data_IF_909018332111
#
_entry.id   IF_909018332111
#
_cell.length_a   1.000
_cell.length_b   1.000
_cell.length_c   1.000
_cell.angle_alpha   90.00
_cell.angle_beta   90.00
_cell.angle_gamma   90.00
#
_symmetry.space_group_name_H-M   'P 1'
#
loop_
_entity.id
_entity.type
_entity.pdbx_description
1 polymer ?
#
# COMPACT_ATOMS: atom_id res chain seq x y z
N UNK A 1 -2.65 15.27 22.69
CA UNK A 1 -3.27 14.45 22.27
C UNK A 1 -3.65 13.31 23.75
N UNK A 2 -2.68 12.76 23.37
CA UNK A 2 -3.24 11.33 24.61
C UNK A 2 -3.21 12.64 26.20
N UNK A 3 -2.65 13.41 26.64
CA UNK A 3 -2.05 14.00 27.44
C UNK A 3 -3.26 14.71 27.61
N UNK A 4 -4.36 15.32 26.75
CA UNK A 4 -5.48 16.32 26.92
C UNK A 4 -6.56 15.00 26.85
N UNK A 5 -6.66 13.71 27.07
CA UNK A 5 -7.31 12.84 26.57
C UNK A 5 -8.17 12.72 28.11
N UNK A 6 -9.31 12.44 27.83
CA UNK A 6 -10.11 12.20 29.68
C UNK A 6 -9.26 11.11 30.02
N UNK A 7 -9.58 10.82 31.35
CA UNK A 7 -8.78 9.41 32.37
C UNK A 7 -9.00 7.99 31.76
N UNK A 8 -9.61 7.70 30.72
CA UNK A 8 -10.96 6.93 30.54
C UNK A 8 -10.68 6.29 28.58
N UNK A 9 -10.27 7.71 28.35
CA UNK A 9 -9.70 7.23 26.80
C UNK A 9 -8.31 7.06 26.04
N UNK A 10 -8.19 6.16 25.25
CA UNK A 10 -6.95 5.94 24.76
C UNK A 10 -7.06 6.48 23.41
N UNK A 11 -6.12 6.98 22.74
CA UNK A 11 -5.62 7.57 21.34
C UNK A 11 -4.76 6.23 20.91
N UNK A 12 -4.98 6.12 19.81
CA UNK A 12 -4.80 5.21 18.81
C UNK A 12 -3.99 6.21 17.34
N UNK A 13 -2.90 5.48 17.34
CA UNK A 13 -1.95 6.30 16.57
C UNK A 13 -2.00 5.59 15.08
N UNK A 14 -2.53 5.90 13.82
CA UNK A 14 -2.56 4.94 12.47
C UNK A 14 -1.53 5.84 11.89
N UNK A 15 -0.46 4.90 11.37
CA UNK A 15 0.23 5.55 10.61
C UNK A 15 0.39 4.87 9.21
N UNK A 16 0.20 5.63 7.97
CA UNK A 16 -0.10 4.84 6.88
C UNK A 16 1.06 5.53 5.85
N UNK A 17 1.42 4.89 5.20
CA UNK A 17 2.71 4.94 4.35
C UNK A 17 2.22 4.23 2.93
N UNK A 18 2.49 5.33 2.10
CA UNK A 18 3.09 4.82 0.59
C UNK A 18 4.07 3.99 0.05
N UNK A 19 4.33 3.20 -0.43
CA UNK A 19 5.48 2.76 -0.88
C UNK A 19 6.27 4.04 -1.66
N UNK A 20 7.60 4.21 -1.35
CA UNK A 20 8.40 4.87 -1.87
C UNK A 20 8.80 4.56 -3.23
N UNK A 21 9.23 5.53 -4.52
CA UNK A 21 9.42 5.79 -5.89
C UNK A 21 9.68 3.99 -6.03
N UNK A 22 9.23 3.00 -7.36
CA UNK A 22 9.77 2.40 -7.72
C UNK A 22 10.47 2.43 -8.81
N UNK A 23 11.24 1.27 -10.00
CA UNK A 23 11.61 1.41 -10.73
C UNK A 23 10.34 2.03 -11.82
N UNK A 24 9.23 1.21 -11.78
CA UNK A 24 7.99 1.17 -12.52
C UNK A 24 7.74 3.31 -12.93
N UNK A 25 7.71 3.85 -11.77
CA UNK A 25 7.81 5.34 -11.94
C UNK A 25 8.47 5.66 -11.91
N UNK A 26 9.62 5.29 -12.04
CA UNK A 26 10.88 6.15 -12.48
C UNK A 26 11.06 5.88 -13.82
N UNK A 27 11.17 4.80 -14.65
CA UNK A 27 10.54 4.96 -16.07
C UNK A 27 9.69 5.46 -16.62
N UNK A 28 8.41 5.49 -16.59
CA UNK A 28 7.41 6.46 -15.91
C UNK A 28 8.01 7.64 -16.72
N UNK A 29 8.26 8.23 -15.34
CA UNK A 29 8.89 9.77 -15.21
C UNK A 29 9.48 10.22 -16.17
N UNK A 30 10.76 9.30 -16.65
CA UNK A 30 11.63 9.14 -17.37
C UNK A 30 10.92 9.33 -18.78
N UNK A 31 10.17 8.46 -19.23
CA UNK A 31 9.22 8.29 -20.78
C UNK A 31 8.47 9.50 -20.76
N UNK A 32 8.20 10.45 -20.08
CA UNK A 32 7.07 11.70 -19.90
C UNK A 32 7.88 12.42 -20.12
N UNK A 33 9.02 12.34 -19.58
CA UNK A 33 9.83 13.91 -19.52
C UNK A 33 10.87 13.53 -21.02
N UNK A 34 10.87 12.69 -21.70
CA UNK A 34 11.23 12.86 -23.11
C UNK A 34 10.42 12.89 -24.22
N UNK A 35 9.29 13.51 -23.77
CA UNK A 35 8.20 14.35 -24.73
C UNK A 35 7.28 13.26 -24.81
N UNK A 36 7.25 12.24 -24.48
CA UNK A 36 5.98 10.65 -24.83
C UNK A 36 5.07 11.08 -23.95
N UNK A 37 4.24 12.07 -24.83
CA UNK A 37 2.81 11.74 -24.33
C UNK A 37 1.59 10.81 -24.95
N UNK A 38 0.68 10.53 -23.89
CA UNK A 38 0.17 9.42 -24.12
C UNK A 38 -1.05 10.34 -24.13
N UNK A 39 -2.35 9.70 -25.50
CA UNK A 39 -3.40 9.38 -25.22
C UNK A 39 -3.94 8.10 -24.87
N UNK A 40 -4.87 7.75 -24.06
CA UNK A 40 -5.19 6.28 -23.70
C UNK A 40 -4.91 5.26 -24.14
N UNK A 41 -4.93 5.52 -25.45
CA UNK A 41 -4.78 4.39 -26.74
C UNK A 41 -3.05 4.19 -26.71
N UNK A 42 -2.61 4.91 -26.62
CA UNK A 42 -1.12 4.62 -26.93
C UNK A 42 -0.11 3.80 -25.73
N UNK A 43 -0.72 4.15 -24.07
CA UNK A 43 -0.63 3.79 -23.02
C UNK A 43 -0.46 2.30 -23.18
N UNK A 44 -1.90 1.48 -23.97
CA UNK A 44 -1.41 0.17 -24.18
C UNK A 44 -0.62 -0.47 -24.77
N UNK A 45 -0.25 0.42 -26.23
CA UNK A 45 0.54 -0.53 -27.18
C UNK A 45 2.03 -0.42 -26.80
N UNK A 46 2.75 0.83 -25.93
CA UNK A 46 3.79 1.19 -25.57
C UNK A 46 4.25 0.23 -24.12
N UNK A 47 3.39 0.12 -22.75
CA UNK A 47 3.63 -1.48 -21.95
C UNK A 47 4.05 -2.13 -22.44
N UNK A 48 3.50 -2.49 -23.40
CA UNK A 48 3.75 -4.03 -24.54
C UNK A 48 5.62 -3.91 -24.71
N UNK A 49 6.08 -2.61 -25.18
CA UNK A 49 7.45 -2.23 -25.37
C UNK A 49 8.47 -1.95 -24.74
N UNK A 50 7.72 -1.43 -23.37
CA UNK A 50 8.71 -1.12 -21.93
C UNK A 50 8.47 -2.49 -20.98
N UNK A 51 7.50 -3.53 -21.18
CA UNK A 51 7.98 -4.69 -20.80
C UNK A 51 8.84 -6.06 -21.83
N UNK A 52 8.90 -5.49 -23.15
CA UNK A 52 10.18 -6.37 -23.99
C UNK A 52 12.05 -5.57 -23.72
N UNK A 53 11.85 -4.49 -22.82
CA UNK A 53 13.40 -4.40 -22.49
C UNK A 53 13.78 -4.54 -21.00
N UNK A 54 12.70 -4.47 -19.52
CA UNK A 54 12.98 -4.68 -18.48
C UNK A 54 11.89 -5.19 -18.14
N UNK A 55 11.35 -6.41 -17.73
CA UNK A 55 10.61 -7.13 -17.43
C UNK A 55 9.64 -6.19 -16.09
N UNK A 56 9.26 -5.20 -15.83
CA UNK A 56 8.65 -4.47 -15.08
C UNK A 56 7.95 -5.15 -14.39
N UNK A 57 8.08 -7.01 -13.92
CA UNK A 57 7.49 -7.86 -12.68
C UNK A 57 7.84 -7.34 -10.90
N UNK A 58 6.26 -7.23 -10.33
CA UNK A 58 7.13 -6.89 -9.35
C UNK A 58 8.39 -5.92 -8.97
N UNK A 59 8.50 -4.71 -9.69
CA UNK A 59 9.42 -3.98 -9.53
C UNK A 59 9.59 -3.66 -8.10
N UNK A 60 11.23 -3.54 -7.90
CA UNK A 60 11.73 -2.67 -6.66
C UNK A 60 12.19 -1.36 -6.39
N UNK A 61 12.49 -0.67 -5.54
CA UNK A 61 12.48 0.57 -5.83
C UNK A 61 13.73 1.24 -6.69
N UNK A 62 13.35 2.42 -7.06
CA UNK A 62 14.82 3.05 -7.72
C UNK A 62 15.28 3.65 -6.79
N UNK A 63 16.45 4.41 -7.30
CA UNK A 63 17.56 4.91 -6.33
C UNK A 63 17.15 5.60 -5.65
N UNK A 64 16.40 6.77 -6.71
CA UNK A 64 15.53 7.47 -5.63
C UNK A 64 14.64 7.24 -4.49
N UNK A 65 13.78 6.35 -5.00
CA UNK A 65 12.77 5.29 -4.01
C UNK A 65 13.88 4.94 -2.60
N UNK A 66 14.66 4.57 -2.97
CA UNK A 66 15.96 4.13 -1.60
C UNK A 66 16.52 5.19 -0.82
N UNK A 67 16.47 6.30 -1.81
CA UNK A 67 16.94 7.73 -0.74
C UNK A 67 15.51 8.22 0.06
N UNK A 68 14.18 8.25 -0.57
CA UNK A 68 13.16 8.64 -0.01
C UNK A 68 12.89 7.94 1.16
N UNK A 69 13.11 6.22 1.20
CA UNK A 69 12.97 5.49 2.11
C UNK A 69 13.44 5.89 3.46
N UNK A 70 15.18 6.26 3.56
CA UNK A 70 16.21 6.57 4.23
C UNK A 70 15.93 7.62 5.10
N UNK A 71 15.75 8.29 4.15
CA UNK A 71 15.11 10.36 4.69
C UNK A 71 13.26 9.67 5.71
N UNK A 72 12.60 8.88 5.27
CA UNK A 72 11.69 8.50 6.15
C UNK A 72 12.21 7.95 6.85
N UNK A 73 13.20 6.95 7.25
CA UNK A 73 13.48 6.29 8.32
C UNK A 73 14.51 7.02 9.69
N UNK A 74 14.97 8.11 8.69
CA UNK A 74 15.52 9.31 9.64
C UNK A 74 14.02 10.16 10.63
N UNK A 75 13.37 10.62 10.04
CA UNK A 75 12.18 11.61 10.53
C UNK A 75 11.63 10.19 11.93
N UNK A 76 11.35 9.12 11.09
CA UNK A 76 10.91 7.87 11.83
C UNK A 76 11.55 7.53 13.18
N UNK A 77 12.71 7.55 13.11
CA UNK A 77 13.74 7.44 14.01
C UNK A 77 14.04 8.59 15.22
N UNK A 78 13.98 9.64 14.79
CA UNK A 78 13.77 10.90 15.40
C UNK A 78 12.49 10.59 16.46
N UNK A 79 11.37 10.74 15.86
CA UNK A 79 10.30 10.53 16.62
C UNK A 79 10.30 9.46 17.66
N UNK A 80 10.26 8.64 17.41
CA UNK A 80 10.78 7.13 18.11
C UNK A 80 11.65 7.54 19.34
N UNK A 81 12.64 8.32 19.09
CA UNK A 81 13.67 8.72 19.97
C UNK A 81 13.27 9.63 21.08
N UNK A 82 12.26 10.58 20.88
CA UNK A 82 11.13 11.37 21.55
C UNK A 82 10.11 10.75 22.47
N UNK A 83 9.95 9.55 22.22
CA UNK A 83 8.73 8.86 22.96
C UNK A 83 7.33 8.70 21.88
N UNK A 84 7.88 8.34 20.82
CA UNK A 84 6.48 7.51 20.03
C UNK A 84 7.36 5.84 20.29
N UNK A 85 5.67 5.83 20.57
CA UNK A 85 5.97 4.20 20.41
C UNK A 85 6.12 3.34 19.20
N UNK A 86 6.87 2.47 19.62
CA UNK A 86 7.00 1.86 18.23
C UNK A 86 5.80 0.68 17.95
N UNK A 87 5.43 0.72 16.94
CA UNK A 87 4.32 0.19 15.73
C UNK A 87 3.94 -0.90 15.42
N UNK A 88 2.88 -1.28 15.32
CA UNK A 88 2.69 -2.60 14.88
C UNK A 88 2.51 -2.60 13.22
N UNK A 89 3.41 -3.28 12.46
CA UNK A 89 3.48 -3.29 11.04
C UNK A 89 2.78 -3.90 10.21
N UNK A 90 2.10 -3.61 8.91
CA UNK A 90 1.12 -4.47 7.84
C UNK A 90 1.82 -3.88 6.70
N UNK A 91 1.72 -5.01 6.09
CA UNK A 91 2.44 -4.62 4.54
C UNK A 91 2.05 -5.60 3.18
N UNK A 92 1.94 -4.73 2.26
CA UNK A 92 0.92 -5.20 1.17
C UNK A 92 3.03 -6.49 0.65
N UNK A 93 2.23 -7.38 0.08
CA UNK A 93 2.94 -8.13 -0.84
C UNK A 93 4.08 -7.97 -1.69
N UNK A 94 3.49 -6.48 -2.14
CA UNK A 94 4.23 -6.20 -3.65
C UNK A 94 5.35 -5.85 -3.33
N UNK A 95 6.48 -6.11 -3.76
CA UNK A 95 8.25 -5.52 -3.44
C UNK A 95 8.20 -4.51 -3.20
N UNK A 96 8.51 -3.23 -3.51
CA UNK A 96 8.09 -2.02 -3.57
C UNK A 96 7.65 -1.49 -2.39
N UNK A 97 6.74 -2.49 -1.83
CA UNK A 97 5.94 -1.71 -0.30
C UNK A 97 6.97 -2.39 0.62
N UNK A 98 7.39 -3.54 0.44
CA UNK A 98 8.01 -4.69 1.53
C UNK A 98 9.49 -3.73 1.54
N UNK A 99 10.41 -3.55 0.22
CA UNK A 99 11.27 -2.81 0.25
C UNK A 99 11.48 -1.47 0.94
N UNK A 100 10.22 -0.23 0.45
CA UNK A 100 10.07 0.87 1.86
C UNK A 100 9.97 0.45 3.27
N UNK A 101 9.21 -1.01 3.95
CA UNK A 101 8.95 -1.20 4.59
C UNK A 101 9.86 -1.44 5.36
N UNK A 102 10.97 -2.43 4.94
CA UNK A 102 12.32 -2.76 5.13
C UNK A 102 13.45 -1.54 5.65
N UNK A 103 13.07 -1.05 4.67
CA UNK A 103 14.37 -0.22 4.74
C UNK A 103 13.78 1.31 6.14
N UNK A 104 13.07 1.63 5.89
CA UNK A 104 12.02 2.00 7.61
C UNK A 104 12.48 1.77 8.65
N UNK A 105 12.24 0.49 9.03
CA UNK A 105 11.57 -0.37 9.86
C UNK A 105 12.64 -1.54 10.27
N UNK A 106 13.08 -1.93 9.07
CA UNK A 106 13.66 -3.34 9.60
C UNK A 106 15.28 -3.56 9.51
N UNK A 107 15.56 -2.51 10.25
CA UNK A 107 16.97 -1.92 10.18
C UNK A 107 18.43 -2.96 9.25
N UNK A 108 19.03 -2.39 8.76
CA UNK A 108 20.11 -2.58 8.14
C UNK A 108 19.94 -3.54 6.63
N UNK A 109 19.16 -3.95 6.57
CA UNK A 109 18.63 -4.79 5.56
C UNK A 109 18.79 -4.89 4.25
N UNK A 110 19.08 -3.77 4.46
CA UNK A 110 19.44 -2.47 2.93
C UNK A 110 21.33 -2.44 2.56
N UNK A 111 21.90 -3.89 3.44
CA UNK A 111 23.30 -3.11 3.29
C UNK A 111 24.23 -2.03 4.21
N UNK A 112 23.37 -1.70 5.16
CA UNK A 112 23.54 -0.28 6.11
C UNK A 112 23.96 -1.11 7.31
N UNK A 113 25.23 -1.20 7.57
CA UNK A 113 25.85 -2.03 9.20
C UNK A 113 25.56 -0.87 10.30
N UNK A 114 25.14 -0.95 10.86
CA UNK A 114 24.93 -0.13 12.04
C UNK A 114 23.47 -1.36 12.95
N UNK A 115 24.25 -1.34 14.10
CA UNK A 115 23.99 -2.37 15.38
C UNK A 115 22.74 -1.24 16.10
N UNK A 116 21.53 -1.14 15.76
CA UNK A 116 20.62 -0.45 16.11
C UNK A 116 19.27 -1.35 16.53
N UNK A 117 18.49 -1.55 17.90
CA UNK A 117 17.49 -2.16 18.11
C UNK A 117 15.98 -2.45 17.22
N UNK A 118 16.58 -1.66 16.23
CA UNK A 118 15.16 -1.44 15.27
C UNK A 118 15.47 -2.65 14.39
N UNK A 119 16.53 -2.95 14.14
CA UNK A 119 16.78 -4.29 13.46
C UNK A 119 16.09 -5.31 13.64
N UNK A 120 15.20 -5.50 14.54
CA UNK A 120 14.12 -6.58 14.94
C UNK A 120 12.45 -6.16 14.33
N UNK A 121 12.40 -5.20 13.48
CA UNK A 121 10.77 -4.87 13.56
C UNK A 121 10.07 -6.06 12.82
N UNK A 122 8.94 -6.34 12.81
CA UNK A 122 8.66 -7.95 12.28
C UNK A 122 7.53 -7.18 11.10
N UNK A 123 6.76 -7.25 10.31
CA UNK A 123 5.51 -6.97 9.84
C UNK A 123 4.75 -8.25 8.92
N UNK A 124 3.30 -8.12 9.20
CA UNK A 124 2.45 -9.29 8.94
C UNK A 124 2.39 -8.66 7.56
N UNK A 125 2.50 -9.56 6.32
CA UNK A 125 1.83 -9.71 5.34
C UNK A 125 0.22 -9.97 4.27
N UNK A 126 0.06 -8.43 4.39
CA UNK A 126 -1.58 -8.60 4.26
C UNK A 126 -2.08 -8.22 2.56
N UNK A 127 -2.48 -9.37 2.03
CA UNK A 127 -2.79 -9.09 0.60
C UNK A 127 -3.71 -8.16 0.17
N UNK A 128 -4.70 -7.76 1.47
CA UNK A 128 -5.71 -6.42 0.80
C UNK A 128 -4.90 -5.25 0.81
N UNK A 129 -3.94 -4.87 1.47
CA UNK A 129 -2.82 -4.32 1.56
C UNK A 129 -2.45 -3.55 -0.02
N UNK A 130 -2.56 -4.33 -1.04
CA UNK A 130 -2.25 -3.84 -2.41
C UNK A 130 -2.79 -2.92 -2.93
N UNK A 131 -2.48 -1.62 -3.61
CA UNK A 131 -2.91 -0.83 -4.61
C UNK A 131 -4.10 -1.57 -5.46
N UNK A 132 -4.55 -0.49 -6.14
CA UNK A 132 -5.18 -1.00 -6.97
C UNK A 132 -4.92 -1.82 -8.22
N UNK A 133 -5.21 -3.19 -8.61
CA UNK A 133 -4.55 -4.06 -9.41
C UNK A 133 -4.91 -3.82 -10.76
N UNK A 134 -4.08 -2.90 -12.05
CA UNK A 134 -4.52 -3.02 -13.00
C UNK A 134 -3.86 -4.36 -13.98
N UNK A 135 -3.88 -4.06 -14.88
CA UNK A 135 -3.67 -5.52 -16.29
C UNK A 135 -1.93 -5.08 -16.14
N UNK A 136 -1.07 -4.26 -15.79
CA UNK A 136 0.40 -3.97 -15.75
C UNK A 136 0.83 -4.82 -15.19
N UNK A 137 1.96 -5.65 -15.55
CA UNK A 137 2.70 -6.71 -15.11
C UNK A 137 3.36 -5.96 -13.58
N UNK A 138 3.15 -4.55 -13.46
CA UNK A 138 4.04 -4.07 -12.26
C UNK A 138 2.88 -4.71 -10.91
N UNK A 139 1.78 -4.73 -11.18
CA UNK A 139 1.12 -4.87 -10.41
C UNK A 139 0.93 -6.65 -9.77
N UNK A 140 1.44 -7.33 -10.78
CA UNK A 140 1.81 -8.89 -10.40
C UNK A 140 2.50 -9.17 -8.97
N UNK A 141 2.93 -9.71 -8.04
CA UNK A 141 3.67 -9.85 -7.59
C UNK A 141 4.33 -11.31 -7.64
N UNK A 142 5.76 -11.57 -7.12
CA UNK A 142 6.61 -12.46 -7.31
C UNK A 142 5.52 -13.62 -5.96
N UNK A 143 6.23 -15.12 -6.56
CA UNK A 143 5.66 -15.87 -5.42
C UNK A 143 6.33 -15.61 -3.52
N UNK A 144 5.59 -16.45 -2.84
CA UNK A 144 5.29 -15.70 -1.44
C UNK A 144 6.95 -16.25 -0.69
N UNK A 145 7.01 -17.52 -1.36
CA UNK A 145 8.64 -18.22 -1.20
C UNK A 145 9.85 -17.39 -1.08
N UNK A 146 9.76 -16.29 -2.19
CA UNK A 146 10.40 -15.31 -2.80
C UNK A 146 10.56 -14.42 -1.78
N UNK A 147 9.71 -13.50 -1.64
CA UNK A 147 9.89 -12.66 -0.31
C UNK A 147 9.94 -13.16 0.71
N UNK A 148 9.43 -14.53 1.12
CA UNK A 148 9.96 -14.89 2.36
C UNK A 148 11.37 -14.98 2.51
N UNK A 149 11.80 -15.26 1.32
CA UNK A 149 13.50 -15.83 1.33
C UNK A 149 14.09 -14.46 1.39
N UNK A 150 13.88 -13.11 0.16
CA UNK A 150 14.21 -12.27 0.63
C UNK A 150 14.00 -11.14 2.03
N UNK A 151 12.87 -11.51 2.44
CA UNK A 151 12.95 -10.32 3.60
C UNK A 151 12.33 -11.49 4.93
N UNK A 152 13.36 -12.14 5.71
CA UNK A 152 12.96 -13.61 7.01
C UNK A 152 11.99 -12.91 7.75
N UNK A 153 11.98 -11.43 7.99
CA UNK A 153 11.47 -10.65 9.35
C UNK A 153 9.64 -10.63 8.91
N UNK A 154 9.19 -11.09 7.58
CA UNK A 154 8.01 -11.40 7.30
C UNK A 154 7.37 -12.18 7.77
N UNK A 155 6.23 -11.61 9.03
CA UNK A 155 4.90 -12.86 9.23
C UNK A 155 4.39 -12.74 7.89
N UNK A 156 4.26 -13.98 7.44
CA UNK A 156 3.41 -14.50 6.15
C UNK A 156 2.35 -15.78 6.98
N UNK A 157 0.95 -14.71 6.85
CA UNK A 157 -0.08 -15.83 7.13
C UNK A 157 -0.35 -17.35 6.37
N UNK A 158 -0.39 -18.09 7.68
CA UNK A 158 -1.38 -19.42 7.03
C UNK A 158 -1.88 -19.62 5.28
N UNK A 159 -2.06 -19.85 4.47
CA UNK A 159 -2.96 -20.45 3.39
C UNK A 159 -2.56 -19.12 2.40
N UNK A 160 -1.91 -18.52 2.96
CA UNK A 160 -1.21 -17.24 1.57
C UNK A 160 -0.82 -17.85 0.47
N UNK A 161 -1.73 -17.65 -0.58
CA UNK A 161 -1.37 -18.24 -2.01
C UNK A 161 -0.02 -18.25 -2.14
N UNK A 162 0.72 -19.20 -2.63
CA UNK A 162 2.30 -19.38 -3.04
C UNK A 162 2.31 -18.02 -4.72
N UNK A 163 1.15 -18.62 -5.65
CA UNK A 163 1.55 -17.59 -6.42
C UNK A 163 0.59 -16.42 -6.34
N UNK A 164 0.80 -15.61 -7.40
CA UNK A 164 -0.43 -14.06 -7.31
C UNK A 164 -1.75 -14.75 -7.65
N UNK A 165 -2.95 -14.81 -6.55
CA UNK A 165 -3.91 -15.44 -7.13
C UNK A 165 -4.87 -14.37 -7.92
N UNK A 166 -4.62 -12.68 -7.51
CA UNK A 166 -5.38 -12.06 -7.84
C UNK A 166 -4.81 -11.01 -9.39
N UNK A 167 -3.27 -10.93 -9.75
CA UNK A 167 -2.98 -10.75 -11.08
C UNK A 167 -3.38 -11.24 -12.59
N UNK A 168 -4.15 -10.51 -13.48
CA UNK A 168 -4.74 -11.24 -14.65
C UNK A 168 -3.81 -10.51 -15.74
N UNK A 169 -3.45 -11.60 -16.95
CA UNK A 169 -3.04 -10.49 -18.06
C UNK A 169 -4.20 -10.06 -18.85
N UNK A 170 -5.64 -9.84 -18.18
CA UNK A 170 -6.50 -9.45 -18.83
C UNK A 170 -6.93 -7.91 -18.93
N UNK A 171 -7.73 -7.76 -19.66
CA UNK A 171 -7.42 -6.28 -20.48
C UNK A 171 -8.51 -5.32 -19.48
N UNK A 172 -9.30 -5.67 -18.20
CA UNK A 172 -9.87 -5.17 -17.49
C UNK A 172 -9.76 -5.80 -16.09
N UNK A 173 -8.82 -5.98 -15.98
CA UNK A 173 -8.53 -6.62 -14.04
C UNK A 173 -8.51 -4.75 -13.23
N UNK A 174 -9.73 -4.39 -12.73
CA UNK A 174 -9.73 -3.10 -11.80
C UNK A 174 -10.19 -4.26 -10.77
N UNK A 175 -9.34 -4.66 -9.95
CA UNK A 175 -9.02 -4.93 -8.18
C UNK A 175 -9.05 -4.04 -7.74
N UNK A 176 -9.95 -3.50 -7.04
CA UNK A 176 -9.60 -2.55 -5.53
C UNK A 176 -9.77 -3.41 -4.69
N UNK A 177 -8.36 -4.03 -4.06
CA UNK A 177 -8.25 -4.90 -2.88
C UNK A 177 -8.34 -4.22 -1.49
N UNK A 178 -7.67 -3.08 -1.64
CA UNK A 178 -7.98 -1.65 -0.56
C UNK A 178 -8.90 -0.88 -0.73
N UNK A 179 -9.95 -0.99 0.25
CA UNK A 179 -10.93 -0.65 0.70
C UNK A 179 -10.98 0.46 2.25
N UNK A 180 -11.20 1.39 2.06
CA UNK A 180 -11.29 1.75 4.12
C UNK A 180 -11.11 0.99 4.47
N UNK A 181 -12.33 -0.06 4.61
CA UNK A 181 -12.66 -0.88 5.53
C UNK A 181 -11.57 -2.29 5.61
N UNK A 182 -10.24 -2.50 4.56
CA UNK A 182 -9.34 -3.08 4.72
C UNK A 182 -8.22 -3.16 5.78
N UNK A 183 -8.04 -1.84 6.27
CA UNK A 183 -7.06 -1.48 7.29
C UNK A 183 -7.86 -1.83 8.47
N UNK A 184 -9.33 -1.67 8.57
CA UNK A 184 -10.00 -1.87 9.63
C UNK A 184 -10.42 -2.85 9.78
N UNK A 185 -10.53 -3.86 8.63
CA UNK A 185 -10.75 -5.46 9.42
C UNK A 185 -9.70 -5.87 9.76
N UNK A 186 -8.55 -5.81 9.10
CA UNK A 186 -6.89 -6.06 9.79
C UNK A 186 -7.14 -5.82 10.71
N UNK A 187 -7.88 -4.43 11.92
CA UNK A 187 -7.75 -4.16 13.11
C UNK A 187 -8.23 -5.16 13.94
N UNK A 188 -9.81 -5.04 13.19
CA UNK A 188 -10.96 -5.66 14.22
C UNK A 188 -10.48 -7.34 13.93
N UNK A 189 -9.43 -8.42 13.26
CA UNK A 189 -9.45 -9.88 13.05
C UNK A 189 -8.90 -9.70 14.27
N UNK A 190 -7.26 -8.62 14.61
CA UNK A 190 -7.17 -8.97 16.20
C UNK A 190 -7.48 -8.55 17.32
N UNK A 191 -8.10 -7.75 16.89
CA UNK A 191 -8.69 -7.57 18.35
C UNK A 191 -10.22 -7.44 18.18
N UNK A 192 -10.81 -8.88 18.72
CA UNK A 192 -11.78 -9.97 18.16
C UNK A 192 -12.85 -9.22 19.89
N UNK A 193 -12.44 -8.18 19.81
CA UNK A 193 -13.21 -7.23 21.86
C UNK A 193 -13.43 -5.97 21.22
N UNK A 194 -12.94 -5.64 20.34
CA UNK A 194 -13.20 -3.93 19.60
C UNK A 194 -13.77 -4.11 18.29
N UNK A 195 -14.69 -2.51 18.85
CA UNK A 195 -15.42 -2.64 17.45
C UNK A 195 -14.51 -1.57 16.79
N UNK A 196 -14.07 -1.35 16.06
CA UNK A 196 -13.52 -0.23 15.16
C UNK A 196 -14.68 0.12 14.12
N UNK A 197 -15.15 1.52 14.26
CA UNK A 197 -15.86 2.54 13.31
C UNK A 197 -14.88 3.26 12.64
N UNK A 198 -14.89 3.43 11.46
CA UNK A 198 -14.49 4.17 10.59
C UNK A 198 -15.21 5.51 10.44
N UNK A 199 -13.97 6.55 11.21
CA UNK A 199 -14.58 8.16 11.61
C UNK A 199 -14.09 9.16 10.41
N UNK A 200 -14.57 9.52 9.32
CA UNK A 200 -14.17 10.52 8.71
C UNK A 200 -14.47 11.90 9.36
N UNK A 201 -13.67 12.13 9.99
CA UNK A 201 -13.14 13.67 10.18
C UNK A 201 -13.54 14.30 9.35
N UNK A 202 -14.07 14.86 8.85
CA UNK A 202 -13.39 15.98 7.12
C UNK A 202 -14.08 17.28 8.14
N UNK A 203 -13.12 18.18 8.53
CA UNK A 203 -12.59 19.34 8.87
C UNK A 203 -13.49 20.27 7.70
N UNK A 204 -14.67 21.15 8.03
CA UNK A 204 -15.12 22.16 7.18
C UNK A 204 -15.24 22.46 6.02
N UNK A 205 -16.63 22.05 5.35
CA UNK A 205 -17.03 22.79 3.93
C UNK A 205 -18.80 22.67 4.13
N UNK A 206 -18.99 23.58 4.49
CA UNK A 206 -20.40 24.28 5.38
C UNK A 206 -21.47 23.69 3.66
N UNK A 207 -21.97 22.67 3.50
CA UNK A 207 -22.66 22.15 2.39
C UNK A 207 -24.09 21.44 3.50
N UNK A 208 -25.46 21.69 3.00
CA UNK A 208 -26.40 21.63 4.10
C UNK A 208 -26.56 20.20 3.91
N UNK A 209 -26.80 19.58 4.66
CA UNK A 209 -27.79 17.58 5.03
C UNK A 209 -28.28 17.51 3.45
N UNK A 210 -29.48 18.12 2.81
CA UNK A 210 -29.97 18.55 1.57
C UNK A 210 -29.30 18.08 0.82
N UNK A 211 -27.97 18.51 0.39
CA UNK A 211 -27.24 18.83 -0.60
C UNK A 211 -26.60 17.68 -0.65
N UNK A 212 -26.12 17.05 0.67
CA UNK A 212 -25.98 15.77 0.33
C UNK A 212 -26.44 14.61 -0.02
N UNK A 213 -27.78 14.43 0.57
CA UNK A 213 -28.99 13.69 0.18
C UNK A 213 -29.23 14.05 -1.13
N UNK A 214 -29.30 14.58 -1.74
CA UNK A 214 -29.45 14.92 -3.52
C UNK A 214 -28.04 14.31 -3.98
N UNK A 215 -27.15 14.27 -3.61
CA UNK A 215 -25.79 13.78 -4.36
C UNK A 215 -26.01 12.28 -4.24
N UNK A 216 -26.45 11.59 -3.16
CA UNK A 216 -26.24 9.97 -2.96
C UNK A 216 -27.52 9.31 -3.90
N UNK A 217 -28.84 10.13 -4.11
CA UNK A 217 -29.63 10.02 -5.03
C UNK A 217 -28.92 9.77 -6.50
N UNK A 218 -28.32 10.85 -7.01
CA UNK A 218 -27.86 10.58 -7.97
C UNK A 218 -26.84 9.46 -8.67
N UNK A 219 -25.83 9.09 -7.10
CA UNK A 219 -25.19 7.98 -7.27
C UNK A 219 -25.41 6.33 -7.17
N UNK A 220 -26.73 6.28 -6.63
CA UNK A 220 -27.38 5.13 -6.73
C UNK A 220 -28.39 5.12 -8.18
N UNK A 221 -28.12 5.59 -9.05
CA UNK A 221 -28.99 5.48 -10.25
C UNK A 221 -27.86 4.59 -11.52
N UNK A 222 -26.89 4.13 -11.25
CA UNK A 222 -25.69 3.76 -12.20
C UNK A 222 -25.34 2.41 -12.15
N UNK A 223 -25.95 1.64 -10.94
CA UNK A 223 -26.62 0.27 -10.61
C UNK A 223 -27.23 -0.35 -10.66
N UNK A 224 -27.61 -0.90 -12.12
CA UNK A 224 -28.39 -1.96 -12.23
C UNK A 224 -27.35 -2.69 -13.56
N UNK A 225 -26.82 -3.28 -13.14
CA UNK A 225 -25.91 -4.55 -14.04
C UNK A 225 -27.25 -5.40 -14.27
N UNK A 226 -27.98 -5.78 -15.49
CA UNK A 226 -28.69 -7.16 -15.71
C UNK A 226 -28.24 -8.35 -15.65
N UNK A 227 -27.28 -8.99 -15.11
CA UNK A 227 -26.69 -10.38 -15.43
C UNK A 227 -27.32 -11.27 -14.30
N UNK A 228 -28.41 -11.65 -14.04
CA UNK A 228 -28.56 -12.85 -13.27
C UNK A 228 -29.99 -13.06 -14.12
N UNK A 229 -30.17 -13.56 -15.37
CA UNK A 229 -31.17 -14.76 -15.40
C UNK A 229 -30.71 -15.03 -16.90
N UNK A 230 -30.30 -16.48 -17.07
CA UNK A 230 -30.74 -18.08 -17.66
C UNK A 230 -29.57 -18.60 -17.46
#
# INVERSE_FOLDING_TARGET
>A
MQADAPPNVEVKLLLISRHCQGKHNAMYEEYISEGHGFSASEYKMEEQRIARHQPLFDPCLSPKGRAQATELASIIHHEMARGMPQPMHFVSPARRAVETWAAVWGGAAAGMAGENIIARSTATVIEGLRGKIHVHLCNARRPISVLRAEYPQLIIPLGTAENDPWWQPVHDCHYELSDENTILRALQARDAREEYRAGVVRQGGGGSRADYEAQQRRTNYQHHSPLLQR
#
